data_IF_342695613775
#
_entry.id   IF_342695613775
#
_cell.length_a   1.000
_cell.length_b   1.000
_cell.length_c   1.000
_cell.angle_alpha   90.00
_cell.angle_beta   90.00
_cell.angle_gamma   90.00
#
_symmetry.space_group_name_H-M   'P 1'
#
loop_
_entity.id
_entity.type
_entity.pdbx_description
1 polymer ?
#
# COMPACT_ATOMS: atom_id res chain seq x y z
N UNK A 1 -5.75 15.72 14.92
CA UNK A 1 -5.19 14.97 13.56
C UNK A 1 -4.90 13.15 14.40
N UNK A 2 -5.64 12.65 13.44
CA UNK A 2 -5.68 11.04 13.27
C UNK A 2 -5.12 10.31 12.25
N UNK A 3 -3.80 9.57 12.62
CA UNK A 3 -3.60 8.28 11.35
C UNK A 3 -4.04 7.52 12.05
N UNK A 4 -5.10 6.69 10.66
CA UNK A 4 -5.94 5.84 11.08
C UNK A 4 -5.51 4.44 9.95
N UNK A 5 -5.67 2.94 9.91
CA UNK A 5 -5.66 2.11 9.16
C UNK A 5 -7.13 1.59 9.03
N UNK A 6 -8.01 1.56 7.94
CA UNK A 6 -9.56 0.60 7.85
C UNK A 6 -9.44 -0.50 6.63
N UNK A 7 -9.05 -1.41 7.08
CA UNK A 7 -8.99 -2.54 5.93
C UNK A 7 -9.62 -4.17 6.15
N UNK A 8 -9.43 -4.61 5.25
CA UNK A 8 -10.04 -6.42 5.49
C UNK A 8 -8.76 -7.36 4.56
N UNK A 9 -8.64 -8.49 5.25
CA UNK A 9 -7.56 -9.07 4.58
C UNK A 9 -8.04 -10.13 4.50
N UNK A 10 -7.20 -11.65 3.88
CA UNK A 10 -7.19 -13.16 4.08
C UNK A 10 -7.28 -13.52 5.29
N UNK A 11 -7.22 -12.73 6.35
CA UNK A 11 -6.81 -13.01 7.90
C UNK A 11 -8.86 -12.71 8.59
N UNK A 12 -9.02 -12.18 8.02
CA UNK A 12 -10.68 -11.53 8.78
C UNK A 12 -11.45 -11.28 7.12
N UNK A 13 -11.42 -11.82 6.39
CA UNK A 13 -12.16 -11.81 5.01
C UNK A 13 -12.32 -12.42 4.03
N UNK A 14 -13.59 -13.72 3.88
CA UNK A 14 -13.07 -15.11 3.05
C UNK A 14 -13.02 -14.47 1.48
N UNK A 15 -12.26 -15.04 0.42
CA UNK A 15 -12.02 -14.29 -0.98
C UNK A 15 -13.27 -13.95 -1.22
N UNK A 16 -14.80 -14.29 -1.09
CA UNK A 16 -16.41 -13.89 -1.94
C UNK A 16 -16.45 -12.55 -1.37
N UNK A 17 -15.97 -12.39 -0.22
CA UNK A 17 -15.86 -10.39 0.06
C UNK A 17 -14.95 -9.89 -0.37
N UNK A 18 -13.61 -10.69 -0.19
CA UNK A 18 -12.44 -9.70 -0.60
C UNK A 18 -12.69 -9.55 -2.43
N UNK A 19 -13.31 -10.01 -2.93
CA UNK A 19 -13.22 -10.18 -4.70
C UNK A 19 -14.04 -8.91 -4.95
N UNK A 20 -15.27 -8.19 -3.70
CA UNK A 20 -15.90 -7.06 -3.71
C UNK A 20 -15.47 -5.85 -3.78
N UNK A 21 -14.15 -5.77 -2.91
CA UNK A 21 -12.74 -4.78 -2.24
C UNK A 21 -11.77 -4.65 -3.30
N UNK A 22 -11.67 -5.96 -4.10
CA UNK A 22 -10.97 -5.77 -5.35
C UNK A 22 -11.05 -4.32 -6.33
N UNK A 23 -10.37 -3.50 -6.04
CA UNK A 23 -10.05 -2.25 -6.55
C UNK A 23 -9.27 -2.00 -8.18
N UNK A 24 -9.47 -1.45 -9.32
CA UNK A 24 -8.76 -1.43 -10.33
C UNK A 24 -7.70 0.32 -9.76
N UNK A 25 -6.76 0.25 -10.54
CA UNK A 25 -6.18 1.06 -10.57
C UNK A 25 -7.00 2.79 -11.10
N UNK A 26 -8.07 2.75 -11.96
CA UNK A 26 -8.70 3.77 -12.20
C UNK A 26 -9.85 3.68 -11.32
N UNK A 27 -10.37 2.59 -10.56
CA UNK A 27 -11.31 3.00 -9.26
C UNK A 27 -10.71 3.18 -8.14
N UNK A 28 -9.17 3.14 -7.97
CA UNK A 28 -8.90 3.77 -6.87
C UNK A 28 -8.54 5.02 -7.32
N UNK A 29 -8.27 6.27 -8.12
CA UNK A 29 -8.01 7.17 -8.32
C UNK A 29 -9.83 7.79 -8.27
N UNK A 30 -10.50 7.23 -8.57
CA UNK A 30 -12.24 8.00 -8.47
C UNK A 30 -12.43 7.90 -7.13
N UNK A 31 -12.07 7.17 -5.95
CA UNK A 31 -12.51 6.90 -4.82
C UNK A 31 -12.08 8.04 -4.46
N UNK A 32 -10.31 8.27 -4.43
CA UNK A 32 -9.53 9.50 -4.18
C UNK A 32 -9.89 10.65 -4.22
N UNK A 33 -10.68 10.71 -5.90
CA UNK A 33 -11.16 12.01 -6.05
C UNK A 33 -12.22 12.48 -5.13
N UNK A 34 -13.25 11.08 -5.17
CA UNK A 34 -14.77 11.92 -4.11
C UNK A 34 -14.30 11.73 -2.73
N UNK A 35 -13.32 11.12 -2.26
CA UNK A 35 -12.77 11.06 -0.71
C UNK A 35 -12.21 12.84 -0.12
N UNK A 36 -12.14 13.15 -1.28
CA UNK A 36 -11.31 14.73 -1.37
C UNK A 36 -12.50 15.86 -1.01
N UNK A 37 -13.35 15.57 -0.81
CA UNK A 37 -14.42 16.65 -0.38
C UNK A 37 -15.00 16.25 0.57
N UNK A 38 -14.51 15.65 1.42
CA UNK A 38 -15.00 14.77 3.04
C UNK A 38 -14.19 15.96 3.95
N UNK A 39 -14.73 16.73 4.68
CA UNK A 39 -14.32 17.47 5.12
C UNK A 39 -13.30 17.50 6.80
N UNK A 40 -13.33 16.40 6.67
CA UNK A 40 -12.35 15.94 7.63
C UNK A 40 -11.26 14.48 6.86
N UNK A 41 -10.78 14.89 6.17
CA UNK A 41 -9.90 13.99 5.26
C UNK A 41 -8.81 14.77 4.98
N UNK A 42 -7.68 15.07 5.51
CA UNK A 42 -6.38 15.63 4.82
C UNK A 42 -5.99 14.75 3.59
N UNK A 43 -5.16 13.45 3.97
CA UNK A 43 -4.69 12.42 3.04
C UNK A 43 -5.39 11.10 3.23
N UNK A 44 -5.13 10.27 2.38
CA UNK A 44 -5.54 9.21 1.93
C UNK A 44 -5.14 8.42 0.97
N UNK A 45 -4.75 7.33 1.17
CA UNK A 45 -3.81 5.77 0.47
C UNK A 45 -4.63 4.88 0.69
N UNK A 46 -5.11 4.16 -0.47
CA UNK A 46 -6.20 2.94 -0.97
C UNK A 46 -5.02 2.05 -1.10
N UNK A 47 -4.83 1.05 -0.44
CA UNK A 47 -4.38 -0.43 -0.89
C UNK A 47 -4.94 -1.09 -1.53
N UNK A 48 -4.99 -1.34 -2.86
CA UNK A 48 -5.98 -2.66 -2.93
C UNK A 48 -5.10 -3.73 -3.63
N UNK A 49 -5.13 -5.21 -3.46
CA UNK A 49 -4.63 -6.48 -3.91
C UNK A 49 -5.13 -7.38 -3.92
N UNK A 50 -4.87 -8.48 -4.18
CA UNK A 50 -5.95 -9.69 -4.11
C UNK A 50 -6.13 -10.36 -2.39
N UNK A 51 -5.64 -10.27 -2.03
CA UNK A 51 -5.42 -10.52 -0.12
C UNK A 51 -5.78 -9.13 0.83
N UNK A 52 -5.69 -7.85 0.38
CA UNK A 52 -6.26 -7.06 1.21
C UNK A 52 -6.51 -5.91 0.76
N UNK A 53 -7.60 -4.44 1.02
CA UNK A 53 -8.11 -3.44 0.51
C UNK A 53 -7.73 -2.23 2.31
N UNK A 54 -6.96 -1.63 1.98
CA UNK A 54 -6.82 -0.73 2.85
C UNK A 54 -7.20 0.71 2.51
N UNK A 55 -7.73 1.19 3.47
CA UNK A 55 -7.80 2.75 3.58
C UNK A 55 -6.89 3.46 4.85
N UNK A 56 -5.47 3.73 4.49
CA UNK A 56 -4.92 4.79 4.82
C UNK A 56 -5.29 6.51 4.94
N UNK A 57 -5.52 6.44 6.08
CA UNK A 57 -5.99 8.16 5.84
C UNK A 57 -5.31 9.16 7.51
N UNK A 58 -5.18 10.28 7.15
CA UNK A 58 -4.73 10.97 7.88
C UNK A 58 -6.35 12.27 8.05
N UNK A 59 -6.73 11.83 9.56
CA UNK A 59 -8.27 13.02 10.10
C UNK A 59 -7.70 13.87 10.65
N UNK A 60 -8.10 15.34 10.31
CA UNK A 60 -8.06 16.60 11.09
C UNK A 60 -8.49 16.23 12.25
N UNK A 61 -9.96 15.89 12.61
CA UNK A 61 -10.34 15.02 14.37
C UNK A 61 -10.66 13.77 14.23
N UNK A 62 -10.43 13.27 15.71
CA UNK A 62 -10.72 11.61 15.76
C UNK A 62 -12.44 11.26 15.38
N UNK A 63 -11.96 10.34 14.28
CA UNK A 63 -13.80 9.52 14.06
C UNK A 63 -13.74 8.16 14.56
N UNK A 64 -15.14 7.60 14.94
CA UNK A 64 -15.06 6.32 15.06
C UNK A 64 -14.78 5.65 13.95
N UNK A 65 -13.82 4.96 13.59
CA UNK A 65 -13.64 4.13 12.51
C UNK A 65 -14.67 3.17 11.79
N UNK A 66 -15.31 2.97 13.04
CA UNK A 66 -16.78 1.94 12.41
C UNK A 66 -17.64 2.74 11.68
N UNK A 67 -17.80 4.16 12.04
CA UNK A 67 -18.79 5.16 11.61
C UNK A 67 -18.24 5.43 9.89
N UNK A 68 -16.55 5.33 10.17
CA UNK A 68 -16.43 5.78 9.00
C UNK A 68 -16.52 4.53 7.87
N UNK A 69 -16.17 3.69 8.27
CA UNK A 69 -16.59 2.17 7.47
C UNK A 69 -17.93 2.08 6.93
N UNK A 70 -18.81 2.69 7.63
CA UNK A 70 -20.47 2.30 7.38
C UNK A 70 -20.61 3.35 6.60
N UNK A 71 -19.47 4.73 6.39
CA UNK A 71 -19.88 5.89 5.07
C UNK A 71 -19.57 5.74 4.09
N UNK A 72 -18.03 4.90 4.04
CA UNK A 72 -17.30 4.73 3.21
C UNK A 72 -17.79 3.35 2.41
N UNK A 73 -18.10 2.30 2.86
CA UNK A 73 -18.97 1.12 1.91
C UNK A 73 -19.80 1.40 1.63
N UNK A 74 -20.94 2.46 2.16
CA UNK A 74 -22.01 2.56 1.70
C UNK A 74 -21.56 3.42 0.30
N UNK A 75 -20.81 4.54 0.29
CA UNK A 75 -20.43 5.57 -1.32
C UNK A 75 -19.62 4.22 -2.19
N UNK A 76 -19.01 3.15 -1.89
CA UNK A 76 -18.31 2.32 -2.58
C UNK A 76 -19.33 1.51 -3.19
N UNK A 77 -20.47 1.11 -2.92
CA UNK A 77 -21.82 0.31 -3.39
C UNK A 77 -21.16 -0.81 -3.74
N UNK A 78 -20.45 -1.50 -2.43
CA UNK A 78 -20.41 -3.06 -2.35
C UNK A 78 -21.39 -3.51 -1.73
N UNK A 79 -21.95 -4.61 -1.87
CA UNK A 79 -22.88 -5.43 -0.86
C UNK A 79 -22.43 -6.64 -0.28
N UNK A 80 -23.13 -7.29 0.52
CA UNK A 80 -22.59 -8.11 1.24
C UNK A 80 -21.70 -8.23 2.35
N UNK A 81 -21.26 -7.33 3.01
CA UNK A 81 -20.52 -6.68 3.58
C UNK A 81 -21.01 -6.66 5.06
N UNK A 82 -19.62 -7.50 5.88
CA UNK A 82 -20.25 -7.28 7.44
C UNK A 82 -18.97 -6.29 8.17
N UNK A 83 -19.30 -5.79 8.73
CA UNK A 83 -18.81 -4.86 10.00
C UNK A 83 -17.25 -5.50 10.16
N UNK A 84 -17.90 -6.85 10.76
CA UNK A 84 -16.82 -7.69 11.35
C UNK A 84 -15.42 -7.84 10.52
N UNK A 85 -15.55 -8.02 9.19
CA UNK A 85 -14.24 -8.25 8.13
C UNK A 85 -13.49 -7.02 8.54
N UNK A 86 -13.88 -5.83 8.73
CA UNK A 86 -12.93 -4.40 8.40
C UNK A 86 -11.80 -4.65 9.97
N UNK A 87 -11.04 -4.50 10.19
CA UNK A 87 -10.02 -4.33 11.54
C UNK A 87 -9.81 -2.33 11.35
N UNK A 88 -9.42 -1.76 12.47
CA UNK A 88 -9.19 -0.28 12.16
C UNK A 88 -7.90 -0.56 13.21
N UNK A 89 -7.15 0.00 12.88
CA UNK A 89 -5.99 0.19 13.57
C UNK A 89 -5.39 1.94 14.25
N UNK A 90 -5.27 2.89 14.73
CA UNK A 90 -4.67 3.81 14.75
C UNK A 90 -3.52 4.24 15.25
N UNK A 91 -2.94 5.43 15.11
CA UNK A 91 -1.40 6.13 15.52
C UNK A 91 -0.07 4.83 14.86
N UNK A 92 0.47 4.62 16.17
CA UNK A 92 1.63 3.93 15.99
C UNK A 92 1.33 2.75 15.53
N UNK A 93 0.12 1.88 15.53
CA UNK A 93 -0.49 0.65 15.03
C UNK A 93 -0.74 0.71 13.83
N UNK A 94 -0.91 1.75 13.44
CA UNK A 94 -0.99 1.94 11.53
C UNK A 94 0.46 1.94 10.90
N UNK A 95 1.15 2.61 11.20
CA UNK A 95 2.29 2.92 11.24
C UNK A 95 2.98 1.38 10.85
N UNK A 96 2.97 0.82 12.13
CA UNK A 96 3.65 -0.71 12.60
C UNK A 96 3.13 -1.47 11.47
N UNK A 97 1.77 -1.34 11.34
CA UNK A 97 0.74 -2.24 10.10
C UNK A 97 1.26 -2.32 8.91
N UNK A 98 1.63 -0.96 8.53
CA UNK A 98 2.17 -0.56 7.06
C UNK A 98 3.28 -1.04 6.92
N UNK A 99 4.28 -0.88 7.61
CA UNK A 99 5.55 -1.83 7.86
C UNK A 99 5.72 -2.77 7.56
N UNK A 100 5.04 -3.67 8.38
CA UNK A 100 4.84 -5.16 8.29
C UNK A 100 4.20 -5.58 6.67
N UNK A 101 3.47 -5.01 6.50
CA UNK A 101 2.62 -5.15 5.07
C UNK A 101 4.03 -4.85 4.18
N UNK A 102 4.71 -3.65 3.81
CA UNK A 102 5.67 -2.99 3.15
C UNK A 102 6.73 -4.13 3.17
N UNK A 103 6.78 -4.98 4.68
CA UNK A 103 8.38 -6.14 4.76
C UNK A 103 7.27 -7.45 4.38
N UNK A 104 6.47 -7.49 3.81
CA UNK A 104 6.20 -9.08 3.76
C UNK A 104 5.78 -9.35 4.62
N UNK A 105 5.70 -9.36 6.03
CA UNK A 105 5.52 -9.60 7.25
C UNK A 105 4.26 -10.34 7.65
N UNK A 106 3.21 -9.55 7.02
CA UNK A 106 1.54 -9.57 7.28
C UNK A 106 1.47 -10.32 5.59
N UNK A 107 1.77 -10.24 4.92
CA UNK A 107 1.27 -11.21 3.45
C UNK A 107 1.34 -12.93 3.89
N UNK A 108 -0.08 -13.35 3.01
CA UNK A 108 -0.41 -14.34 2.80
C UNK A 108 1.32 -15.39 2.88
N UNK A 109 2.03 -15.01 2.23
CA UNK A 109 3.52 -15.38 1.82
C UNK A 109 4.38 -14.98 1.83
N UNK A 110 4.76 -14.85 3.27
CA UNK A 110 5.99 -14.55 4.18
C UNK A 110 7.25 -13.95 3.39
N UNK A 111 7.18 -12.88 2.85
CA UNK A 111 8.62 -12.56 1.87
C UNK A 111 8.51 -12.26 0.90
N UNK A 112 7.06 -12.63 -0.05
CA UNK A 112 6.56 -11.91 -1.67
C UNK A 112 7.25 -10.41 -1.75
N UNK A 113 7.73 -10.62 -2.76
CA UNK A 113 8.24 -8.98 -3.33
C UNK A 113 6.93 -8.07 -3.71
N UNK A 114 5.76 -8.37 -4.32
CA UNK A 114 5.04 -8.25 -5.20
C UNK A 114 4.17 -6.89 -4.10
N UNK A 115 4.07 -7.16 -2.84
CA UNK A 115 3.67 -6.33 -2.18
C UNK A 115 4.29 -4.73 -2.12
N UNK A 116 5.47 -4.80 -1.77
CA UNK A 116 6.33 -3.34 -1.94
C UNK A 116 6.31 -2.83 -3.63
N UNK A 117 5.52 -3.79 -4.14
CA UNK A 117 5.25 -2.56 -5.57
C UNK A 117 3.59 -2.39 -5.76
N UNK A 118 3.06 -3.54 -5.01
CA UNK A 118 1.76 -2.60 -4.75
C UNK A 118 1.28 -1.61 -4.10
N UNK A 119 2.28 -1.45 -2.61
CA UNK A 119 2.76 -0.03 -2.04
C UNK A 119 2.87 0.78 -2.41
N UNK A 120 4.11 0.85 -3.62
CA UNK A 120 4.99 1.96 -3.92
C UNK A 120 3.53 2.26 -5.42
N UNK A 121 2.98 1.87 -5.77
CA UNK A 121 1.61 2.28 -6.87
C UNK A 121 0.56 2.93 -5.97
N UNK A 122 -0.04 2.14 -5.27
CA UNK A 122 -0.83 2.65 -4.57
C UNK A 122 -0.59 4.34 -3.82
N UNK A 123 0.52 4.59 -3.36
CA UNK A 123 1.32 5.36 -3.12
C UNK A 123 1.45 6.45 -3.80
N UNK A 124 1.49 6.26 -5.66
CA UNK A 124 1.37 7.22 -6.73
C UNK A 124 0.25 7.35 -7.27
N UNK A 125 -0.31 6.91 -6.69
CA UNK A 125 -1.91 7.10 -7.52
C UNK A 125 -2.14 8.18 -6.39
N UNK A 126 -2.22 7.78 -5.82
CA UNK A 126 -3.02 8.75 -4.02
C UNK A 126 -2.02 10.29 -4.40
N UNK A 127 -0.59 10.17 -4.45
CA UNK A 127 0.06 11.83 -5.22
C UNK A 127 -0.69 12.08 -6.21
N UNK A 128 -0.73 11.84 -7.46
CA UNK A 128 -1.13 12.01 -8.98
C UNK A 128 -2.51 12.12 -8.58
N UNK A 129 -3.44 12.04 -7.52
CA UNK A 129 -4.64 12.87 -7.30
C UNK A 129 -5.10 13.66 -6.41
N UNK A 130 -3.68 14.30 -5.60
CA UNK A 130 -3.32 15.39 -4.70
C UNK A 130 -4.25 14.75 -3.21
N UNK A 131 -3.88 13.51 -2.80
CA UNK A 131 -4.55 12.66 -1.93
C UNK A 131 -3.50 12.54 -0.75
N UNK A 132 -2.10 13.14 -1.23
CA UNK A 132 -1.09 13.15 0.07
C UNK A 132 -0.32 14.46 -0.22
N UNK A 133 0.05 14.56 1.33
CA UNK A 133 0.57 15.83 1.95
C UNK A 133 1.88 14.90 2.60
N UNK A 134 2.30 16.16 3.70
CA UNK A 134 3.67 15.94 4.35
C UNK A 134 4.09 14.62 4.95
N UNK A 135 2.81 14.45 5.84
CA UNK A 135 2.75 13.20 6.79
C UNK A 135 2.57 11.72 6.23
N UNK A 136 2.02 11.57 4.82
CA UNK A 136 1.77 10.21 3.80
C UNK A 136 3.51 9.68 3.18
N UNK A 137 3.36 11.71 2.97
CA UNK A 137 4.51 11.55 1.82
C UNK A 137 6.30 11.12 2.74
N UNK A 138 5.70 11.75 4.09
CA UNK A 138 7.25 11.18 4.91
C UNK A 138 6.75 9.84 5.41
N UNK A 139 5.79 8.49 5.50
CA UNK A 139 5.42 7.46 6.25
C UNK A 139 5.36 6.81 5.20
N UNK A 140 4.81 7.09 3.75
CA UNK A 140 4.81 5.75 2.64
C UNK A 140 6.06 5.83 2.32
N UNK A 141 7.56 6.82 1.85
CA UNK A 141 8.72 6.46 1.82
C UNK A 141 9.74 5.97 2.70
N UNK A 142 9.51 6.13 4.23
CA UNK A 142 9.76 5.38 5.02
C UNK A 142 9.60 4.03 5.30
N UNK A 143 8.40 3.23 5.21
CA UNK A 143 7.87 2.25 4.64
C UNK A 143 8.38 1.56 3.23
N UNK A 144 8.95 2.03 2.51
CA UNK A 144 9.00 1.51 1.62
C UNK A 144 10.60 1.31 1.61
N UNK A 145 11.40 1.91 2.01
CA UNK A 145 12.60 2.11 2.50
C UNK A 145 12.40 0.95 3.26
N UNK A 146 12.20 0.79 4.61
CA UNK A 146 11.81 -0.22 5.81
C UNK A 146 11.83 -1.60 4.76
N UNK A 147 10.84 -1.70 3.89
CA UNK A 147 10.67 -2.78 3.30
C UNK A 147 11.70 -3.47 2.47
N UNK A 148 12.66 -2.57 1.66
CA UNK A 148 13.72 -2.65 1.04
C UNK A 148 14.88 -3.13 2.09
N UNK A 149 14.80 -2.49 2.96
CA UNK A 149 16.15 -2.83 3.95
C UNK A 149 16.12 -4.10 4.58
N UNK A 150 14.72 -4.39 5.10
CA UNK A 150 14.20 -5.79 5.95
C UNK A 150 14.55 -7.16 4.41
N UNK A 151 13.94 -6.57 3.42
CA UNK A 151 14.33 -8.06 2.49
C UNK A 151 16.63 -7.88 2.10
N UNK A 152 17.17 -6.97 2.09
CA UNK A 152 18.35 -6.66 1.74
C UNK A 152 18.98 -7.85 3.55
N UNK A 153 18.74 -6.98 4.66
CA UNK A 153 19.27 -7.41 5.92
C UNK A 153 18.64 -8.84 6.49
N UNK A 154 17.58 -9.22 5.86
CA UNK A 154 17.16 -10.68 6.57
C UNK A 154 16.68 -11.50 5.21
N UNK A 155 17.33 -12.70 5.29
CA UNK A 155 16.54 -14.01 4.27
C UNK A 155 14.90 -14.29 4.08
N UNK A 156 14.14 -13.22 4.76
CA UNK A 156 12.65 -13.35 4.46
C UNK A 156 12.12 -13.54 3.09
N UNK A 157 12.96 -12.64 2.61
CA UNK A 157 12.34 -13.06 0.77
C UNK A 157 13.28 -14.64 0.22
N UNK A 158 13.47 -15.10 0.79
CA UNK A 158 14.57 -16.35 0.21
C UNK A 158 13.43 -17.76 0.76
N UNK A 159 13.08 -17.11 1.91
CA UNK A 159 11.95 -18.22 2.64
C UNK A 159 10.62 -18.43 2.05
N UNK A 160 10.14 -17.94 0.57
CA UNK A 160 8.83 -17.50 0.11
C UNK A 160 8.71 -19.27 -0.70
N UNK A 161 8.36 -19.80 0.06
CA UNK A 161 7.19 -21.83 -0.34
C UNK A 161 6.18 -20.32 -0.90
N UNK A 162 6.06 -20.04 -2.24
CA UNK A 162 5.17 -19.45 -2.81
C UNK A 162 3.84 -20.22 -3.35
N UNK A 163 2.65 -19.63 -2.87
CA UNK A 163 1.58 -20.04 -3.77
C UNK A 163 1.72 -20.78 -4.78
N UNK A 164 2.74 -20.50 -5.70
CA UNK A 164 2.97 -21.59 -6.68
C UNK A 164 3.59 -22.89 -6.26
N UNK A 165 4.25 -22.58 -5.23
CA UNK A 165 5.33 -23.66 -4.59
C UNK A 165 4.49 -24.87 -4.06
N UNK A 166 3.21 -24.22 -2.95
CA UNK A 166 1.93 -24.75 -2.18
C UNK A 166 1.19 -25.64 -4.12
N UNK A 167 0.83 -24.62 -4.50
CA UNK A 167 -0.11 -24.93 -5.91
C UNK A 167 0.85 -26.57 -6.65
N UNK A 168 1.96 -26.61 -6.58
CA UNK A 168 2.97 -27.86 -7.25
C UNK A 168 2.48 -29.03 -6.04
N UNK A 169 2.35 -28.51 -4.71
CA UNK A 169 2.71 -29.49 -3.93
C UNK A 169 1.34 -30.74 -3.94
N UNK A 170 0.16 -29.64 -4.28
CA UNK A 170 -1.48 -29.73 -4.27
C UNK A 170 -1.50 -30.71 -5.38
N UNK A 171 -1.07 -30.50 -5.98
CA UNK A 171 -1.21 -30.95 -7.71
C UNK A 171 -0.20 -32.60 -8.14
N UNK A 172 0.89 -32.82 -6.97
CA UNK A 172 1.78 -34.06 -6.88
C UNK A 172 0.91 -34.76 -6.18
N UNK A 173 0.00 -34.23 -4.60
CA UNK A 173 -1.02 -34.97 -4.11
C UNK A 173 -1.99 -35.60 -4.93
N UNK A 174 -2.68 -35.21 -5.70
CA UNK A 174 -3.36 -35.56 -6.35
C UNK A 174 -3.06 -36.56 -7.45
N UNK A 175 -2.43 -36.23 -8.03
CA UNK A 175 -1.93 -36.51 -9.37
C UNK A 175 -1.14 -38.07 -9.20
N UNK A 176 -0.10 -38.27 -8.02
CA UNK A 176 1.09 -38.69 -7.82
C UNK A 176 2.24 -38.40 -8.41
N UNK A 177 2.35 -38.04 -9.72
CA UNK A 177 3.32 -37.51 -10.70
C UNK A 177 2.57 -36.40 -11.29
N UNK A 178 3.83 -35.47 -11.23
CA UNK A 178 3.60 -34.47 -12.64
C UNK A 178 4.17 -34.50 -14.02
N UNK A 179 5.06 -35.56 -14.07
CA UNK A 179 6.19 -35.63 -15.14
C UNK A 179 4.76 -36.23 -16.48
N UNK A 180 5.33 -35.61 -17.20
CA UNK A 180 4.12 -35.86 -18.40
C UNK A 180 3.22 -35.09 -18.34
N UNK A 181 2.71 -34.67 -17.49
CA UNK A 181 1.36 -33.82 -17.04
C UNK A 181 1.20 -32.84 -18.64
N UNK A 182 0.28 -32.39 -18.93
CA UNK A 182 -0.52 -31.68 -19.60
C UNK A 182 -0.71 -30.32 -19.33
N UNK A 183 -0.08 -29.14 -19.00
CA UNK A 183 -0.71 -27.73 -18.39
C UNK A 183 -1.63 -26.75 -19.29
N UNK A 184 -2.51 -26.35 -19.20
CA UNK A 184 -3.27 -25.31 -19.37
C UNK A 184 -2.68 -23.95 -18.58
N UNK A 185 -2.11 -23.31 -18.82
CA UNK A 185 -1.87 -21.54 -18.41
C UNK A 185 -3.53 -20.54 -19.14
N UNK A 186 -4.47 -20.21 -18.22
CA UNK A 186 -5.29 -19.15 -18.88
C UNK A 186 -5.09 -17.98 -18.03
N UNK A 187 -4.71 -16.67 -18.53
CA UNK A 187 -4.02 -15.86 -18.10
C UNK A 187 -2.50 -15.71 -17.82
N UNK A 188 -1.78 -14.38 -18.77
CA UNK A 188 -0.34 -14.13 -18.47
C UNK A 188 0.15 -13.04 -17.06
N UNK A 189 -0.45 -13.42 -16.39
CA UNK A 189 -0.06 -13.01 -15.11
C UNK A 189 1.14 -13.63 -14.46
N UNK A 190 2.09 -12.57 -13.45
CA UNK A 190 3.57 -13.29 -12.87
C UNK A 190 2.93 -14.40 -12.11
N UNK A 191 1.77 -14.37 -11.27
CA UNK A 191 1.68 -15.59 -10.46
C UNK A 191 1.34 -17.14 -11.43
N UNK A 192 0.62 -16.91 -12.35
CA UNK A 192 1.22 -18.42 -13.40
C UNK A 192 2.37 -18.50 -14.31
N UNK A 193 2.70 -17.59 -14.49
CA UNK A 193 4.34 -17.38 -14.75
C UNK A 193 5.07 -18.36 -14.03
N UNK A 194 4.80 -17.43 -12.27
CA UNK A 194 5.53 -18.29 -11.31
C UNK A 194 5.23 -19.81 -11.09
N UNK A 195 3.99 -19.83 -11.60
CA UNK A 195 3.23 -21.57 -11.13
C UNK A 195 3.72 -22.21 -11.86
N UNK A 196 3.81 -22.36 -13.21
CA UNK A 196 3.97 -23.04 -14.63
C UNK A 196 5.30 -23.73 -14.25
N UNK A 197 6.61 -22.39 -14.26
CA UNK A 197 7.54 -22.70 -13.78
C UNK A 197 8.21 -23.75 -12.76
N UNK A 198 7.18 -23.52 -11.81
CA UNK A 198 7.59 -24.63 -10.92
C UNK A 198 6.86 -25.84 -11.50
N UNK A 199 6.13 -25.99 -11.93
CA UNK A 199 5.24 -27.44 -12.39
C UNK A 199 6.58 -28.21 -13.79
N UNK A 200 7.02 -27.18 -14.29
CA UNK A 200 7.89 -27.27 -15.27
C UNK A 200 9.28 -28.06 -14.67
N UNK A 201 10.14 -27.20 -13.36
CA UNK A 201 10.69 -27.95 -12.42
C UNK A 201 11.04 -28.69 -12.02
N UNK A 202 9.57 -29.48 -11.86
CA UNK A 202 9.05 -30.75 -11.59
C UNK A 202 8.66 -31.87 -12.40
N UNK A 203 8.83 -31.41 -13.61
CA UNK A 203 8.52 -32.68 -14.78
C UNK A 203 7.87 -32.66 -15.71
N UNK A 204 6.77 -31.40 -15.58
CA UNK A 204 5.52 -31.36 -16.59
C UNK A 204 6.35 -31.44 -17.84
N UNK A 205 6.00 -31.13 -18.93
CA UNK A 205 6.22 -31.38 -20.73
C UNK A 205 6.00 -30.22 -21.19
N UNK A 206 4.66 -30.32 -21.28
CA UNK A 206 4.04 -29.18 -22.38
C UNK A 206 2.76 -28.91 -21.42
N UNK A 207 3.57 -27.13 -22.00
CA UNK A 207 2.27 -26.22 -21.50
C UNK A 207 1.52 -25.61 -22.47
N UNK A 208 0.40 -25.42 -22.24
CA UNK A 208 -0.53 -24.30 -23.69
C UNK A 208 -0.73 -23.15 -22.51
N UNK A 209 -0.92 -21.70 -23.24
CA UNK A 209 -0.48 -20.66 -22.74
C UNK A 209 -2.19 -20.05 -23.73
N UNK A 210 -3.04 -19.56 -22.83
CA UNK A 210 -4.25 -18.62 -23.30
C UNK A 210 -4.44 -17.44 -22.51
N UNK A 211 -4.65 -16.27 -23.48
CA UNK A 211 -5.11 -15.00 -22.73
C UNK A 211 -5.60 -14.16 -23.94
N UNK A 212 -6.63 -13.70 -23.64
CA UNK A 212 -7.28 -12.35 -24.54
C UNK A 212 -6.69 -12.14 -25.55
N UNK A 213 -4.95 -11.52 -25.01
CA UNK A 213 -4.41 -10.87 -25.59
C UNK A 213 -3.25 -12.24 -26.23
N UNK A 214 -3.67 -12.80 -27.38
CA UNK A 214 -2.56 -13.58 -28.39
C UNK A 214 -0.73 -13.08 -28.07
N UNK A 215 -0.58 -12.38 -28.29
CA UNK A 215 0.77 -11.96 -28.17
C UNK A 215 1.57 -12.06 -26.29
N UNK A 216 0.34 -11.57 -25.74
CA UNK A 216 1.52 -11.99 -24.04
C UNK A 216 0.95 -13.45 -23.76
N UNK A 217 -0.21 -14.17 -24.89
CA UNK A 217 -0.15 -15.80 -24.45
C UNK A 217 1.11 -16.42 -25.27
N UNK A 218 1.69 -15.68 -26.55
CA UNK A 218 2.91 -16.22 -27.16
C UNK A 218 4.24 -15.76 -26.20
N UNK A 219 4.35 -14.91 -25.70
CA UNK A 219 5.49 -14.09 -24.91
C UNK A 219 5.55 -15.00 -23.68
N UNK A 220 4.63 -16.01 -23.39
CA UNK A 220 4.99 -16.04 -22.03
C UNK A 220 5.22 -17.89 -22.60
N UNK A 221 4.30 -18.60 -23.54
CA UNK A 221 4.98 -19.72 -24.44
C UNK A 221 6.16 -19.60 -24.90
N UNK A 222 6.87 -19.05 -25.18
CA UNK A 222 7.79 -18.89 -25.94
C UNK A 222 9.11 -19.02 -24.61
N UNK A 223 8.95 -18.64 -23.46
CA UNK A 223 9.66 -18.85 -22.19
C UNK A 223 9.79 -19.88 -21.62
N UNK A 224 8.63 -20.72 -21.78
CA UNK A 224 8.62 -22.64 -21.76
C UNK A 224 8.66 -23.72 -22.81
N UNK A 225 8.99 -22.66 -23.61
CA UNK A 225 9.23 -23.70 -25.10
C UNK A 225 7.81 -24.61 -25.24
N UNK A 226 6.85 -23.51 -25.05
CA UNK A 226 5.34 -23.83 -24.94
C UNK A 226 4.64 -23.78 -26.00
N UNK A 227 3.25 -24.04 -26.05
CA UNK A 227 1.86 -23.31 -27.43
C UNK A 227 1.18 -22.40 -26.61
N UNK A 228 1.20 -21.65 -27.43
CA UNK A 228 0.11 -20.28 -27.23
C UNK A 228 -1.02 -20.81 -27.95
N UNK A 229 -2.19 -20.68 -27.45
CA UNK A 229 -3.46 -21.04 -28.42
C UNK A 229 -4.69 -20.35 -28.10
N UNK A 230 -5.36 -19.91 -29.23
CA UNK A 230 -6.30 -18.68 -28.95
C UNK A 230 -7.18 -18.85 -28.33
N UNK A 231 -7.54 -18.03 -27.50
CA UNK A 231 -8.49 -17.67 -26.00
C UNK A 231 -9.69 -18.73 -26.14
N UNK A 232 -10.54 -18.52 -27.61
CA UNK A 232 -12.04 -19.50 -27.78
C UNK A 232 -11.33 -21.08 -27.74
N UNK A 233 -10.15 -21.41 -27.45
CA UNK A 233 -9.87 -22.46 -27.75
C UNK A 233 -9.53 -23.75 -26.58
N UNK A 234 -9.68 -22.75 -25.24
CA UNK A 234 -8.95 -23.18 -24.16
C UNK A 234 -9.79 -24.52 -23.97
N UNK A 235 -10.93 -24.45 -23.80
CA UNK A 235 -12.33 -25.62 -23.65
C UNK A 235 -11.27 -26.81 -24.08
N UNK A 236 -11.37 -26.75 -25.78
CA UNK A 236 -10.81 -27.88 -26.08
C UNK A 236 -9.67 -28.43 -25.66
N UNK A 237 -8.89 -27.95 -25.52
CA UNK A 237 -7.12 -28.09 -24.66
C UNK A 237 -7.41 -28.64 -23.33
N UNK A 238 -8.09 -28.07 -22.49
CA UNK A 238 -8.68 -28.36 -21.09
C UNK A 238 -9.34 -30.10 -21.45
N UNK A 239 -9.90 -30.20 -21.94
CA UNK A 239 -10.06 -31.89 -22.72
C UNK A 239 -8.66 -32.69 -22.59
N UNK A 240 -7.72 -32.14 -23.10
CA UNK A 240 -6.32 -32.83 -22.98
C UNK A 240 -5.69 -32.70 -21.70
N UNK A 241 -5.99 -31.31 -21.01
CA UNK A 241 -4.71 -30.70 -19.93
C UNK A 241 -5.21 -31.58 -18.47
N UNK A 242 -4.33 -32.01 -17.95
CA UNK A 242 -4.14 -32.78 -16.46
C UNK A 242 -4.25 -31.53 -15.56
N UNK A 243 -3.81 -30.73 -15.50
CA UNK A 243 -3.89 -29.19 -14.68
C UNK A 243 -3.84 -27.74 -15.42
N UNK A 244 -5.45 -27.18 -14.82
CA UNK A 244 -5.40 -25.87 -15.07
C UNK A 244 -4.78 -24.54 -14.55
N UNK A 245 -4.35 -23.77 -14.75
CA UNK A 245 -4.08 -22.40 -13.76
C UNK A 245 -4.73 -21.60 -14.40
N UNK A 246 -5.24 -20.89 -13.62
CA UNK A 246 -6.31 -19.46 -14.10
C UNK A 246 -5.78 -18.25 -13.21
N UNK A 247 -5.12 -17.13 -13.67
CA UNK A 247 -5.18 -16.02 -13.21
C UNK A 247 -5.04 -14.83 -14.03
N UNK A 248 -6.28 -14.42 -14.41
CA UNK A 248 -6.68 -13.67 -15.10
C UNK A 248 -7.44 -12.62 -14.46
N UNK A 249 -7.54 -11.32 -15.28
CA UNK A 249 -8.06 -9.76 -14.22
C UNK A 249 -9.47 -9.58 -15.17
N UNK A 250 -10.01 -11.12 -15.52
CA UNK A 250 -11.77 -10.69 -15.49
C UNK A 250 -12.20 -10.39 -14.35
N UNK A 251 -13.36 -9.66 -14.24
CA UNK A 251 -14.58 -9.30 -13.87
C UNK A 251 -15.72 -10.11 -13.04
N UNK A 252 -15.44 -12.04 -13.71
CA UNK A 252 -16.63 -12.73 -13.76
C UNK A 252 -15.53 -13.79 -14.36
N UNK A 253 -16.65 -14.84 -14.03
CA UNK A 253 -15.75 -16.16 -13.73
C UNK A 253 -15.42 -16.50 -15.53
N UNK A 254 -14.66 -17.10 -15.70
CA UNK A 254 -13.74 -17.23 -16.90
C UNK A 254 -14.17 -18.53 -17.41
N UNK A 255 -13.86 -19.74 -16.17
CA UNK A 255 -14.38 -20.99 -16.47
C UNK A 255 -15.88 -21.41 -15.24
N UNK A 256 -16.63 -21.49 -16.31
CA UNK A 256 -18.17 -21.60 -15.82
C UNK A 256 -18.54 -23.13 -15.76
N UNK A 257 -19.24 -23.81 -15.03
CA UNK A 257 -19.55 -24.80 -14.34
C UNK A 257 -20.19 -25.50 -15.85
N UNK A 258 -21.38 -24.71 -16.76
CA UNK A 258 -21.95 -25.47 -17.80
C UNK A 258 -20.84 -26.19 -18.96
N UNK A 259 -19.80 -24.63 -19.41
CA UNK A 259 -18.94 -25.14 -19.89
C UNK A 259 -17.95 -26.25 -19.54
N UNK A 260 -17.65 -26.72 -18.31
CA UNK A 260 -16.79 -27.88 -17.78
C UNK A 260 -17.69 -29.10 -17.53
N UNK A 261 -19.18 -29.10 -17.55
CA UNK A 261 -20.13 -30.36 -17.48
C UNK A 261 -19.61 -30.88 -18.81
N UNK A 262 -19.56 -30.25 -20.21
CA UNK A 262 -19.31 -31.32 -21.21
C UNK A 262 -17.60 -31.72 -21.76
N UNK A 263 -16.82 -30.55 -20.74
CA UNK A 263 -15.31 -31.14 -21.01
C UNK A 263 -14.90 -32.53 -20.09
N UNK A 264 -15.66 -32.48 -18.60
CA UNK A 264 -15.45 -33.97 -17.94
C UNK A 264 -16.14 -34.69 -18.88
N UNK A 265 -17.08 -34.61 -19.60
CA UNK A 265 -17.93 -35.83 -20.28
C UNK A 265 -17.15 -36.31 -21.26
N UNK A 266 -16.61 -35.78 -21.88
CA UNK A 266 -15.46 -35.97 -23.18
C UNK A 266 -13.83 -36.54 -22.47
N UNK A 267 -13.77 -36.27 -21.31
CA UNK A 267 -12.47 -36.94 -20.34
C UNK A 267 -12.62 -38.73 -20.28
N UNK A 268 -13.77 -38.86 -20.06
CA UNK A 268 -13.83 -40.16 -19.52
C UNK A 268 -13.31 -40.45 -18.24
N UNK A 269 -13.57 -39.49 -17.06
CA UNK A 269 -13.07 -40.16 -15.87
C UNK A 269 -12.06 -39.52 -15.52
N UNK A 270 -11.04 -38.92 -16.68
CA UNK A 270 -9.52 -38.68 -16.08
C UNK A 270 -9.54 -37.71 -15.43
N UNK A 271 -8.61 -37.50 -13.74
CA UNK A 271 -9.01 -36.52 -13.02
C UNK A 271 -7.85 -34.65 -13.80
N UNK A 272 -8.85 -34.19 -13.23
CA UNK A 272 -8.44 -32.48 -13.74
C UNK A 272 -8.20 -31.52 -12.21
N UNK A 273 -7.09 -31.09 -12.45
CA UNK A 273 -7.02 -30.20 -11.12
C UNK A 273 -7.23 -29.00 -11.79
N UNK A 274 -7.81 -27.89 -11.13
CA UNK A 274 -8.01 -26.82 -11.59
C UNK A 274 -7.01 -25.79 -10.52
N UNK A 275 -6.78 -24.79 -10.79
CA UNK A 275 -5.91 -23.98 -9.46
C UNK A 275 -5.94 -22.34 -10.26
N UNK A 276 -7.05 -21.92 -9.42
CA UNK A 276 -7.42 -20.82 -9.28
C UNK A 276 -7.01 -19.45 -8.53
N UNK A 277 -5.75 -19.04 -8.92
CA UNK A 277 -5.01 -18.05 -7.98
C UNK A 277 -5.30 -16.23 -8.31
N UNK A 278 -6.50 -16.17 -8.82
CA UNK A 278 -7.30 -14.98 -9.72
C UNK A 278 -7.95 -14.51 -8.85
N UNK A 279 -7.75 -13.07 -8.43
CA UNK A 279 -9.04 -12.37 -7.14
C UNK A 279 -9.65 -10.89 -8.34
N UNK A 280 -10.86 -10.88 -8.76
CA UNK A 280 -11.79 -11.76 -8.19
C UNK A 280 -11.83 -13.75 -9.55
N UNK A 281 -12.04 -14.21 -8.42
CA UNK A 281 -11.91 -15.69 -9.21
C UNK A 281 -12.18 -15.92 -10.61
N UNK A 282 -11.60 -16.60 -11.06
CA UNK A 282 -11.68 -16.69 -12.78
C UNK A 282 -12.68 -18.54 -12.79
N UNK A 283 -12.72 -19.15 -12.04
CA UNK A 283 -12.99 -20.53 -11.91
C UNK A 283 -15.03 -20.26 -11.00
N UNK A 284 -16.12 -20.96 -11.89
CA UNK A 284 -17.24 -21.02 -10.97
C UNK A 284 -17.16 -21.97 -9.52
N UNK A 285 -17.19 -22.09 -8.01
CA UNK A 285 -17.44 -22.51 -7.19
C UNK A 285 -17.77 -24.17 -7.94
N UNK A 286 -18.83 -23.82 -8.45
CA UNK A 286 -19.61 -25.27 -8.57
C UNK A 286 -19.26 -25.95 -10.04
N UNK A 287 -17.96 -25.50 -10.34
CA UNK A 287 -16.77 -26.81 -11.11
C UNK A 287 -16.49 -27.85 -10.03
N UNK A 288 -16.03 -27.16 -9.21
CA UNK A 288 -15.57 -28.13 -7.74
C UNK A 288 -16.81 -29.17 -7.23
N UNK A 289 -17.77 -29.62 -8.15
CA UNK A 289 -19.13 -30.11 -7.95
C UNK A 289 -19.24 -31.11 -9.05
N UNK A 290 -17.99 -31.56 -9.85
CA UNK A 290 -18.79 -32.00 -11.21
C UNK A 290 -17.25 -33.37 -11.07
N UNK A 291 -17.65 -34.30 -11.07
CA UNK A 291 -16.90 -35.35 -11.07
C UNK A 291 -15.35 -35.47 -11.88
N UNK A 292 -14.47 -35.96 -11.00
CA UNK A 292 -13.18 -35.73 -11.53
C UNK A 292 -12.59 -34.80 -11.41
N UNK A 293 -13.23 -33.55 -11.16
CA UNK A 293 -12.36 -32.13 -11.34
C UNK A 293 -12.16 -31.92 -9.46
N UNK A 294 -10.48 -31.75 -9.32
CA UNK A 294 -10.35 -30.90 -7.83
C UNK A 294 -9.85 -29.36 -7.98
N UNK A 295 -10.93 -28.56 -7.58
CA UNK A 295 -10.23 -27.13 -7.60
C UNK A 295 -9.70 -26.35 -6.05
N UNK A 296 -8.58 -25.93 -6.60
CA UNK A 296 -8.15 -25.27 -5.55
C UNK A 296 -8.18 -23.51 -5.67
N UNK A 297 -8.50 -22.53 -4.60
CA UNK A 297 -8.26 -21.39 -4.91
C UNK A 297 -7.43 -21.15 -4.16
N UNK A 298 -7.20 -19.52 -4.35
CA UNK A 298 -6.21 -19.11 -3.60
C UNK A 298 -5.74 -19.70 -1.92
N UNK A 299 -7.24 -19.27 -1.42
CA UNK A 299 -6.96 -19.62 0.00
C UNK A 299 -6.58 -21.23 0.66
N UNK A 300 -7.44 -22.32 -0.36
CA UNK A 300 -7.09 -23.36 -0.31
C UNK A 300 -5.22 -23.33 -0.35
N UNK A 301 -4.57 -22.76 -0.82
CA UNK A 301 -3.24 -23.17 -1.38
C UNK A 301 -2.29 -22.49 -0.27
N UNK A 302 -3.16 -21.59 0.74
CA UNK A 302 -3.04 -20.75 2.21
C UNK A 302 -2.16 -22.14 3.08
N UNK A 303 -3.39 -22.82 3.41
CA UNK A 303 -3.17 -24.13 3.97
C UNK A 303 -1.95 -24.89 4.31
N UNK A 304 -1.45 -25.01 2.93
CA UNK A 304 -0.11 -25.40 2.59
C UNK A 304 1.07 -24.95 2.99
N UNK A 305 0.42 -23.56 2.86
CA UNK A 305 2.02 -23.01 3.47
C UNK A 305 2.55 -23.27 4.55
N UNK A 306 1.67 -23.32 5.56
CA UNK A 306 1.40 -22.62 7.26
C UNK A 306 2.42 -23.95 7.62
N UNK A 307 2.70 -24.74 7.05
CA UNK A 307 3.96 -25.84 7.76
C UNK A 307 5.08 -25.95 7.64
N UNK A 308 5.83 -24.70 7.10
CA UNK A 308 7.38 -24.40 7.62
C UNK A 308 7.08 -23.70 8.57
N UNK A 309 6.95 -23.59 9.76
CA UNK A 309 6.74 -22.35 10.70
C UNK A 309 8.02 -21.85 11.15
N UNK A 310 8.83 -22.88 11.64
CA UNK A 310 10.15 -22.91 12.47
C UNK A 310 11.15 -21.73 11.89
N UNK A 311 11.50 -21.89 10.55
CA UNK A 311 12.58 -21.09 9.72
C UNK A 311 11.96 -19.38 10.01
N UNK A 312 10.97 -19.20 9.72
CA UNK A 312 10.49 -18.31 9.36
C UNK A 312 10.52 -17.18 10.80
N UNK A 313 10.22 -17.84 11.75
CA UNK A 313 9.96 -17.51 13.64
C UNK A 313 11.67 -16.73 13.33
N UNK A 314 12.58 -17.06 12.82
CA UNK A 314 13.97 -16.22 13.62
C UNK A 314 13.93 -15.24 12.48
N UNK A 315 13.84 -15.34 10.89
CA UNK A 315 13.51 -13.95 10.27
C UNK A 315 12.80 -12.63 10.49
N UNK A 316 11.60 -13.35 10.71
CA UNK A 316 10.22 -12.81 11.12
C UNK A 316 10.80 -11.72 12.83
N UNK A 317 11.01 -12.56 13.42
CA UNK A 317 12.03 -11.54 14.71
C UNK A 317 12.57 -10.32 14.28
N UNK A 318 13.81 -10.95 13.18
CA UNK A 318 14.42 -9.73 13.08
C UNK A 318 14.16 -8.56 12.26
N UNK A 319 13.14 -9.25 11.32
CA UNK A 319 12.40 -7.93 10.21
C UNK A 319 11.47 -7.17 11.30
N UNK A 320 10.88 -7.60 12.51
CA UNK A 320 9.85 -6.94 13.17
C UNK A 320 11.52 -5.99 14.13
N UNK A 321 12.47 -6.14 14.75
CA UNK A 321 13.47 -5.04 15.34
C UNK A 321 13.41 -4.27 14.74
N UNK A 322 14.40 -4.37 13.46
CA UNK A 322 14.36 -3.83 12.29
C UNK A 322 13.07 -2.58 11.89
N UNK A 323 11.90 -2.98 11.86
CA UNK A 323 10.78 -2.17 11.89
C UNK A 323 10.11 -1.44 13.18
N UNK A 324 10.36 -1.81 14.39
CA UNK A 324 10.67 -1.09 16.10
C UNK A 324 11.80 0.12 15.32
N UNK A 325 13.12 -0.36 15.20
CA UNK A 325 13.85 0.86 15.17
C UNK A 325 13.48 1.72 14.32
N UNK A 326 12.83 1.69 12.85
CA UNK A 326 12.41 2.49 11.72
C UNK A 326 11.43 3.24 12.32
N UNK A 327 10.22 2.58 12.97
CA UNK A 327 9.21 3.03 13.52
C UNK A 327 9.58 4.14 14.74
N UNK A 328 10.98 4.04 15.85
CA UNK A 328 10.92 4.84 16.51
C UNK A 328 12.29 6.31 16.17
N UNK A 329 12.39 5.85 14.60
CA UNK A 329 13.42 7.09 14.48
C UNK A 329 12.19 7.58 13.47
N UNK A 330 10.69 7.28 12.89
CA UNK A 330 9.62 7.99 12.54
C UNK A 330 9.26 8.80 13.04
N UNK A 331 8.90 8.14 14.34
CA UNK A 331 8.93 8.63 15.79
C UNK A 331 9.14 10.58 15.82
N UNK A 332 10.42 10.32 16.25
CA UNK A 332 11.59 11.70 16.22
C UNK A 332 11.04 12.74 14.64
N UNK A 333 11.26 12.09 13.28
CA UNK A 333 10.99 13.00 12.72
C UNK A 333 8.97 13.64 12.35
N UNK A 334 8.17 12.57 12.86
CA UNK A 334 6.63 12.93 13.03
C UNK A 334 6.64 14.36 13.74
N UNK A 335 7.24 14.42 15.20
CA UNK A 335 6.99 14.81 16.27
C UNK A 335 7.64 16.30 15.75
N UNK A 336 9.00 16.44 14.70
CA UNK A 336 9.28 17.78 14.43
C UNK A 336 8.44 18.48 13.44
N UNK A 337 7.76 17.56 12.60
CA UNK A 337 6.66 18.00 11.37
C UNK A 337 5.20 18.68 12.11
N UNK A 338 5.03 18.07 13.12
CA UNK A 338 4.01 18.69 14.03
C UNK A 338 4.14 20.36 14.07
N UNK A 339 5.10 20.80 14.70
CA UNK A 339 5.51 21.96 15.04
C UNK A 339 5.74 22.93 14.19
N UNK A 340 6.70 22.35 13.28
CA UNK A 340 7.17 23.18 11.73
C UNK A 340 6.41 23.77 11.15
N UNK A 341 4.87 24.12 11.11
CA UNK A 341 4.17 24.86 10.80
C UNK A 341 4.25 26.28 11.48
N UNK A 342 4.54 26.23 12.88
CA UNK A 342 4.35 27.24 13.82
C UNK A 342 5.54 27.49 13.73
N UNK A 343 6.71 27.04 13.67
CA UNK A 343 8.21 27.60 13.21
C UNK A 343 8.35 28.35 12.25
N UNK A 344 7.78 27.62 11.36
CA UNK A 344 7.64 28.72 9.54
C UNK A 344 7.37 29.96 9.95
N UNK A 345 6.16 29.71 10.36
CA UNK A 345 5.70 31.30 10.17
C UNK A 345 6.15 32.28 11.44
N UNK A 346 6.70 31.63 12.25
CA UNK A 346 7.34 32.36 13.58
C UNK A 346 8.94 33.16 12.74
N UNK A 347 9.10 32.21 12.33
CA UNK A 347 10.34 33.16 11.25
C UNK A 347 10.12 33.85 10.18
N UNK A 348 9.22 33.57 9.57
CA UNK A 348 8.55 34.20 8.35
C UNK A 348 8.12 35.71 8.92
N UNK A 349 7.42 35.58 10.01
CA UNK A 349 6.82 37.14 10.40
C UNK A 349 8.02 37.66 11.51
N UNK A 350 9.45 37.24 12.02
CA UNK A 350 10.56 37.92 12.33
C UNK A 350 11.49 38.25 11.23
N UNK A 351 11.03 37.91 10.52
CA UNK A 351 12.29 38.14 8.90
C UNK A 351 11.40 39.50 8.35
N UNK A 352 9.86 39.05 8.12
CA UNK A 352 9.36 40.05 7.58
C UNK A 352 9.32 41.69 8.22
N UNK A 353 9.19 42.19 9.67
CA UNK A 353 9.62 42.86 10.81
C UNK A 353 10.75 43.29 10.18
N UNK A 354 11.82 42.56 10.60
CA UNK A 354 13.44 43.13 10.38
C UNK A 354 13.81 43.64 9.39
N UNK A 355 12.95 43.27 7.45
CA UNK A 355 13.34 43.90 6.31
C UNK A 355 12.38 45.03 6.49
N UNK A 356 11.06 44.82 7.11
CA UNK A 356 10.47 46.13 6.91
C UNK A 356 11.24 47.61 7.77
N UNK A 357 11.49 47.31 9.29
CA UNK A 357 12.55 48.28 9.98
C UNK A 357 13.71 48.49 8.95
N UNK A 358 14.25 47.54 8.45
CA UNK A 358 15.98 48.09 8.28
C UNK A 358 15.83 48.93 6.71
N UNK A 359 14.66 48.57 6.10
CA UNK A 359 14.27 49.65 4.61
C UNK A 359 13.68 50.86 5.63
N UNK A 360 13.37 51.07 6.24
CA UNK A 360 12.58 52.54 7.14
C UNK A 360 14.20 53.28 7.47
N UNK A 361 14.99 52.27 7.83
CA UNK A 361 16.44 52.57 8.70
C UNK A 361 17.47 53.16 7.49
N UNK A 362 17.41 52.31 6.25
CA UNK A 362 18.18 52.72 5.49
C UNK A 362 17.48 54.26 3.99
N UNK A 363 16.19 53.98 4.70
CA UNK A 363 16.05 55.36 3.89
C UNK A 363 16.26 56.85 4.78
N UNK A 364 16.56 56.49 6.04
CA UNK A 364 16.81 57.66 7.12
C UNK A 364 18.36 58.08 6.58
N UNK A 365 19.41 56.79 6.04
CA UNK A 365 20.26 56.90 6.30
C UNK A 365 20.66 56.66 4.65
N UNK A 366 20.57 57.97 4.10
CA UNK A 366 20.89 57.50 2.34
C UNK A 366 22.51 57.39 2.33
N UNK A 367 23.66 57.69 2.82
CA UNK A 367 25.06 58.08 2.55
C UNK A 367 25.67 56.52 3.32
N UNK A 368 24.76 55.90 3.73
CA UNK A 368 25.69 54.38 3.55
C UNK A 368 26.31 53.63 2.55
N UNK A 369 26.85 53.58 2.76
CA UNK A 369 27.87 52.36 1.34
C UNK A 369 26.98 50.97 1.10
N UNK A 370 27.08 50.44 0.47
CA UNK A 370 26.60 48.74 0.19
C UNK A 370 27.28 47.59 1.12
N UNK A 371 29.04 48.70 1.52
CA UNK A 371 29.65 47.30 2.40
C UNK A 371 28.76 47.69 3.71
N UNK A 372 28.54 48.61 4.54
CA UNK A 372 27.68 49.13 5.76
C UNK A 372 26.31 48.74 5.58
N UNK A 373 25.48 48.69 5.06
CA UNK A 373 24.36 48.10 4.83
C UNK A 373 23.88 46.63 4.76
N UNK A 374 25.23 45.97 4.33
CA UNK A 374 25.01 44.66 4.53
C UNK A 374 26.34 44.21 5.70
N UNK A 375 26.64 45.18 6.25
CA UNK A 375 27.12 44.35 8.15
C UNK A 375 25.89 44.92 8.48
N UNK A 376 25.11 46.01 8.83
CA UNK A 376 23.58 45.76 9.39
C UNK A 376 22.83 45.22 8.77
N UNK A 377 22.92 44.94 7.82
CA UNK A 377 22.05 43.30 7.43
C UNK A 377 22.68 41.87 8.29
N UNK A 378 23.46 42.08 7.99
CA UNK A 378 24.04 40.45 8.93
C UNK A 378 23.97 40.49 10.16
N UNK A 379 24.17 41.75 11.12
CA UNK A 379 24.27 41.95 12.19
C UNK A 379 22.73 41.71 11.89
N UNK A 380 21.82 42.43 11.74
CA UNK A 380 20.30 42.00 12.49
C UNK A 380 19.70 40.34 12.27
N UNK A 381 20.01 39.99 10.73
CA UNK A 381 20.03 38.52 11.09
C UNK A 381 20.54 37.23 11.74
N UNK A 382 21.35 37.88 12.26
CA UNK A 382 22.70 37.27 13.64
C UNK A 382 21.79 37.63 14.81
N UNK A 383 20.85 38.82 15.13
CA UNK A 383 20.60 38.77 16.71
C UNK A 383 19.01 38.23 16.01
N UNK A 384 18.24 38.50 14.89
CA UNK A 384 16.93 37.48 15.02
C UNK A 384 17.26 35.91 15.04
N UNK A 385 18.35 35.34 14.09
CA UNK A 385 18.67 33.89 14.86
C UNK A 385 18.93 33.71 16.23
N UNK A 386 19.64 34.91 16.92
CA UNK A 386 19.93 34.26 18.63
C UNK A 386 18.55 34.59 19.09
N UNK A 387 17.85 35.44 18.53
CA UNK A 387 15.99 35.65 19.21
C UNK A 387 15.61 34.70 19.33
N UNK A 388 15.50 33.81 18.48
CA UNK A 388 14.73 32.49 18.16
C UNK A 388 14.91 31.15 18.47
N UNK A 389 16.68 31.07 18.36
CA UNK A 389 17.31 29.96 19.45
C UNK A 389 16.37 29.22 19.94
N UNK A 390 15.47 30.17 21.11
CA UNK A 390 15.32 29.56 22.71
C UNK A 390 14.01 29.35 22.52
N UNK A 391 13.01 29.54 21.74
CA UNK A 391 12.03 29.63 21.56
C UNK A 391 11.93 28.42 20.14
N UNK A 392 13.05 28.28 18.97
CA UNK A 392 12.54 27.00 18.45
C UNK A 392 12.84 25.67 19.10
N UNK A 393 14.18 25.56 20.09
CA UNK A 393 14.37 24.84 20.60
C UNK A 393 13.61 24.38 21.72
N UNK A 394 12.55 25.47 22.20
CA UNK A 394 11.73 25.00 22.74
C UNK A 394 10.38 24.41 22.66
N UNK A 395 9.72 24.89 21.21
CA UNK A 395 9.03 24.16 20.40
C UNK A 395 9.56 22.74 19.92
N UNK A 396 10.71 22.89 19.47
CA UNK A 396 11.41 20.87 19.33
C UNK A 396 11.24 19.86 20.23
N UNK A 397 11.71 20.46 21.74
CA UNK A 397 11.69 19.75 22.87
C UNK A 397 10.60 19.47 23.43
N UNK A 398 9.04 20.59 22.97
CA UNK A 398 7.74 19.72 23.04
C UNK A 398 7.08 19.13 21.79
N UNK A 399 7.49 19.05 20.97
CA UNK A 399 7.06 18.29 20.05
C UNK A 399 7.36 17.14 19.90
N UNK A 400 5.46 16.66 19.81
CA UNK A 400 5.11 15.09 20.02
C UNK A 400 5.01 14.55 21.66
N UNK A 401 4.80 15.71 23.27
CA UNK A 401 4.69 15.65 23.72
C UNK A 401 3.38 16.20 24.47
N UNK A 402 2.61 15.62 25.71
CA UNK A 402 1.76 16.45 26.11
C UNK A 402 1.48 18.09 25.80
N UNK A 403 2.47 18.68 26.08
CA UNK A 403 3.04 20.03 26.31
C UNK A 403 2.24 20.51 24.83
N UNK A 404 2.80 19.78 23.56
CA UNK A 404 3.26 20.60 22.09
C UNK A 404 1.47 21.40 22.15
N UNK A 405 0.34 20.80 22.50
CA UNK A 405 -0.47 21.84 22.05
C UNK A 405 -0.45 22.88 22.92
N UNK A 406 -0.03 22.69 24.36
CA UNK A 406 0.04 24.21 25.17
C UNK A 406 1.12 25.05 24.65
N UNK A 407 1.81 24.71 24.58
CA UNK A 407 2.81 25.58 24.13
C UNK A 407 2.59 26.03 22.62
N UNK A 408 1.97 24.98 21.39
CA UNK A 408 1.36 25.93 20.12
C UNK A 408 0.70 27.15 20.40
N UNK A 409 -0.23 27.21 21.77
CA UNK A 409 -1.17 27.72 21.07
C UNK A 409 -0.39 29.06 22.45
N UNK A 410 0.54 28.91 22.64
CA UNK A 410 1.22 30.22 23.97
C UNK A 410 1.85 30.46 22.56
N UNK A 411 2.50 30.30 21.69
CA UNK A 411 3.42 30.72 21.04
C UNK A 411 2.61 31.55 19.92
N UNK A 412 1.61 30.86 19.57
CA UNK A 412 0.49 31.56 18.39
C UNK A 412 -0.16 32.40 18.99
N UNK A 413 -0.39 32.83 20.30
CA UNK A 413 -0.75 33.73 21.30
C UNK A 413 -0.35 34.85 20.75
N UNK A 414 1.15 34.71 21.33
CA UNK A 414 2.31 35.53 22.03
C UNK A 414 2.81 36.31 20.85
N UNK A 415 2.86 35.93 19.89
CA UNK A 415 3.27 36.03 18.36
C UNK A 415 2.74 36.55 17.33
N UNK A 416 1.04 35.99 17.85
CA UNK A 416 -0.11 36.20 16.91
C UNK A 416 -0.09 35.75 15.56
N UNK A 417 0.22 34.67 15.66
CA UNK A 417 0.50 33.55 14.18
C UNK A 417 -0.90 32.95 14.69
N UNK A 418 -1.33 32.40 13.02
CA UNK A 418 -2.27 31.53 12.38
C UNK A 418 -1.90 30.20 13.27
N UNK A 419 -3.20 29.64 13.54
CA UNK A 419 -3.23 28.12 14.19
C UNK A 419 -3.10 27.27 13.29
N UNK A 420 -3.81 27.70 12.20
CA UNK A 420 -3.83 26.72 11.13
C UNK A 420 -3.03 26.50 9.81
N UNK A 421 -1.71 27.09 10.30
CA UNK A 421 -0.40 27.25 9.27
C UNK A 421 -1.14 27.80 7.57
N UNK A 422 -1.82 28.63 7.74
CA UNK A 422 -2.00 29.27 6.50
C UNK A 422 -0.97 30.47 6.41
N UNK A 423 -0.69 31.16 5.18
CA UNK A 423 0.19 31.88 4.76
C UNK A 423 -0.18 33.28 5.62
N UNK A 424 1.01 33.70 6.55
CA UNK A 424 0.96 35.27 7.51
C UNK A 424 0.22 36.56 6.06
N UNK A 425 -0.30 36.57 5.69
CA UNK A 425 -0.77 38.12 5.35
C UNK A 425 -0.37 39.16 6.56
N UNK A 426 0.42 39.70 6.40
CA UNK A 426 0.99 40.68 7.33
C UNK A 426 -0.29 41.78 7.84
N UNK A 427 -1.10 42.12 8.29
CA UNK A 427 -1.99 43.36 8.41
C UNK A 427 -1.25 44.24 8.91
N UNK A 428 -1.16 44.82 7.98
CA UNK A 428 0.11 46.61 8.17
C UNK A 428 -0.22 47.38 9.09
N UNK A 429 -1.11 47.11 9.32
CA UNK A 429 -1.73 48.42 10.73
C UNK A 429 -1.60 48.04 11.99
N UNK A 430 -1.07 46.88 12.20
CA UNK A 430 -1.22 46.15 14.10
C UNK A 430 -0.01 47.03 14.76
N UNK A 431 0.91 47.21 13.99
CA UNK A 431 2.20 47.21 14.53
C UNK A 431 3.28 48.77 14.64
N UNK A 432 2.07 49.66 14.65
CA UNK A 432 2.60 51.21 14.10
C UNK A 432 2.77 51.17 15.41
N UNK A 433 3.35 51.37 16.63
CA UNK A 433 4.08 51.74 17.61
C UNK A 433 5.07 52.70 18.29
N UNK A 434 5.68 53.17 16.79
CA UNK A 434 6.69 54.34 16.99
C UNK A 434 6.38 54.83 15.92
N UNK A 435 5.09 56.20 15.90
CA UNK A 435 5.50 57.59 15.25
C UNK A 435 6.66 57.99 15.54
#
# INVERSE_FOLDING_TARGET
>A
MQLIVLGLNHKTAPVEVREGFNFSADRIARILRRLRNYDNLDEAVLLSTCNRTEFYMVLEEPVSGMKFIQTLVKHLAVDGYKTEYFYNLSGVNCVRHLFKVASSLDSLVIGEGQILSQIKNAYQIARENSMTGTIFNTIFNRAIATGKRVRTETKIAYSSVSVSSAAVDLAMDVLGSIEDANILVLGAGRMSELTARHLIDKGAKTIFVSNRNFDHAKELADKFNGTAIAYNKYLEQAETSDIIITSTGAPHYVIREKDMREVTAKRGGRPLILIDIAVPRDVDPKVAQLPGITLYNIDDLEGVVDTNKHFRTHEAKMAEAIIEEEISELKERLRYLTMRPVMVQLHEKMNFLREKVLKRAFAKMPELTEHERRIIDIMTQRLEHKFLREPMTAMNAAAGTPDEERLRKVICELFLLNDKGEDYIGDENKFDYWD
#
